data_IF_284120615240
#
_entry.id   IF_284120615240
#
_cell.length_a   1.000
_cell.length_b   1.000
_cell.length_c   1.000
_cell.angle_alpha   90.00
_cell.angle_beta   90.00
_cell.angle_gamma   90.00
#
_symmetry.space_group_name_H-M   'P 1'
#
loop_
_entity.id
_entity.type
_entity.pdbx_description
1 polymer ?
#
# COMPACT_ATOMS: atom_id res chain seq x y z
N UNK A 1 13.62 -6.48 21.34
CA UNK A 1 12.78 -7.46 20.87
C UNK A 1 13.95 -7.39 19.77
N UNK A 2 13.99 -8.77 19.18
CA UNK A 2 14.92 -9.10 18.14
C UNK A 2 14.31 -8.53 16.81
N UNK A 3 15.18 -8.08 15.71
CA UNK A 3 14.56 -7.31 14.53
C UNK A 3 13.87 -8.70 13.92
N UNK A 4 14.07 -9.95 13.83
CA UNK A 4 13.22 -10.80 13.58
C UNK A 4 11.57 -10.96 13.28
N UNK A 5 11.29 -10.34 14.18
CA UNK A 5 9.92 -10.72 14.89
C UNK A 5 9.10 -9.53 13.86
N UNK A 6 9.48 -8.83 13.38
CA UNK A 6 8.18 -7.36 12.90
C UNK A 6 7.68 -7.23 11.64
N UNK A 7 8.24 -8.41 10.83
CA UNK A 7 7.81 -8.77 9.41
C UNK A 7 6.29 -10.03 10.26
N UNK A 8 6.92 -11.23 10.94
CA UNK A 8 5.67 -11.92 11.59
C UNK A 8 4.19 -11.23 12.09
N UNK A 9 4.47 -9.98 12.86
CA UNK A 9 3.87 -9.06 13.91
C UNK A 9 3.00 -7.93 12.69
N UNK A 10 3.93 -7.91 11.46
CA UNK A 10 3.08 -7.22 10.44
C UNK A 10 2.23 -7.79 9.55
N UNK A 11 2.36 -8.64 9.29
CA UNK A 11 1.75 -9.97 8.71
C UNK A 11 0.85 -10.68 9.23
N UNK A 12 0.49 -11.10 10.32
CA UNK A 12 -0.59 -11.18 11.11
C UNK A 12 -1.22 -9.94 12.12
N UNK A 13 -0.64 -8.66 12.51
CA UNK A 13 -1.21 -7.52 12.12
C UNK A 13 -2.68 -7.63 10.89
N UNK A 14 -1.75 -7.46 10.19
CA UNK A 14 -2.88 -7.24 8.75
C UNK A 14 -3.52 -8.75 8.32
N UNK A 15 -3.47 -9.36 8.41
CA UNK A 15 -4.40 -10.76 8.47
C UNK A 15 -5.58 -10.46 9.31
N UNK A 16 -5.22 -10.22 11.07
CA UNK A 16 -6.38 -10.01 11.34
C UNK A 16 -7.62 -8.51 11.24
N UNK A 17 -6.86 -7.64 10.63
CA UNK A 17 -7.56 -6.07 10.28
C UNK A 17 -7.88 -6.48 9.44
N UNK A 18 -7.83 -6.76 8.08
CA UNK A 18 -8.50 -7.76 6.97
C UNK A 18 -9.53 -8.59 7.25
N UNK A 19 -9.62 -9.49 7.95
CA UNK A 19 -10.25 -10.42 8.29
C UNK A 19 -11.57 -9.14 9.17
N UNK A 20 -11.27 -8.53 9.61
CA UNK A 20 -12.58 -7.67 10.62
C UNK A 20 -12.85 -7.04 9.70
N UNK A 21 -12.31 -6.36 8.73
CA UNK A 21 -12.90 -5.53 7.55
C UNK A 21 -13.80 -6.65 6.75
N UNK A 22 -13.76 -7.58 6.53
CA UNK A 22 -14.19 -8.61 5.74
C UNK A 22 -15.67 -9.73 6.17
N UNK A 23 -15.39 -9.78 7.63
CA UNK A 23 -16.39 -9.99 8.46
C UNK A 23 -17.46 -9.13 9.40
N UNK A 24 -17.47 -7.80 9.40
CA UNK A 24 -17.55 -6.46 10.15
C UNK A 24 -17.99 -5.34 9.22
N UNK A 25 -16.97 -5.10 8.29
CA UNK A 25 -17.35 -4.21 7.44
C UNK A 25 -16.57 -3.04 8.20
N UNK A 26 -15.68 -3.15 9.01
CA UNK A 26 -15.31 -1.82 9.82
C UNK A 26 -13.64 -1.84 9.92
N UNK A 27 -13.04 -0.87 9.45
CA UNK A 27 -11.95 -0.46 9.18
C UNK A 27 -11.01 0.15 10.26
N UNK A 28 -11.87 0.21 11.56
CA UNK A 28 -11.18 1.02 12.56
C UNK A 28 -10.10 0.07 13.19
N UNK A 29 -10.52 -1.59 13.29
CA UNK A 29 -9.73 -2.23 14.06
C UNK A 29 -8.03 -2.39 12.62
N UNK A 30 -8.49 -2.23 11.43
CA UNK A 30 -6.93 -2.48 11.09
C UNK A 30 -6.45 -1.28 11.08
N UNK A 31 -7.02 -0.19 11.38
CA UNK A 31 -6.31 1.20 11.61
C UNK A 31 -5.38 1.39 12.92
N UNK A 32 -6.20 1.03 13.39
CA UNK A 32 -5.45 0.82 14.99
C UNK A 32 -4.57 0.13 15.23
N UNK A 33 -3.93 -1.31 14.02
CA UNK A 33 -3.37 -2.47 14.47
C UNK A 33 -2.06 -1.32 13.56
N UNK A 34 -2.60 -0.75 12.22
CA UNK A 34 -1.82 -0.41 11.36
C UNK A 34 -0.69 0.80 12.20
N UNK A 35 -1.36 1.53 13.40
CA UNK A 35 -1.28 2.69 13.76
C UNK A 35 -0.02 2.42 14.42
N UNK A 36 -0.04 1.11 15.49
CA UNK A 36 0.68 0.09 16.77
C UNK A 36 2.20 0.00 16.05
N UNK A 37 1.56 -0.94 14.40
CA UNK A 37 3.07 -1.49 13.51
C UNK A 37 4.07 -0.51 13.20
N UNK A 38 3.57 0.75 12.49
CA UNK A 38 4.18 1.71 11.82
C UNK A 38 4.44 2.63 13.01
N UNK A 39 3.92 2.61 14.24
CA UNK A 39 4.71 3.44 15.32
C UNK A 39 5.35 2.77 16.17
N UNK A 40 5.77 1.44 16.58
CA UNK A 40 6.69 0.63 16.29
C UNK A 40 7.97 0.97 15.33
N UNK A 41 7.21 0.54 14.59
CA UNK A 41 9.01 0.89 13.42
C UNK A 41 9.18 2.41 13.52
N UNK A 42 8.69 3.00 13.62
CA UNK A 42 8.75 4.85 13.51
C UNK A 42 9.75 4.73 14.35
N UNK A 43 9.80 4.43 15.21
CA UNK A 43 10.08 4.76 17.22
C UNK A 43 11.51 3.87 17.19
N UNK A 44 11.22 2.33 16.41
CA UNK A 44 12.76 1.64 17.22
C UNK A 44 13.69 1.35 16.38
N UNK A 45 13.42 1.91 15.11
CA UNK A 45 14.39 1.32 13.68
C UNK A 45 14.82 2.96 13.25
N UNK A 46 15.61 3.30 13.57
CA UNK A 46 16.92 4.51 12.80
C UNK A 46 17.06 4.36 11.76
N UNK A 47 16.95 3.50 10.62
CA UNK A 47 16.72 2.88 9.49
C UNK A 47 15.48 3.60 8.94
N UNK A 48 14.09 2.86 9.48
CA UNK A 48 13.29 3.61 8.60
C UNK A 48 13.21 5.14 9.23
N UNK A 49 13.39 5.58 10.13
CA UNK A 49 13.26 7.21 10.49
C UNK A 49 14.18 7.93 9.48
N UNK A 50 15.44 7.45 8.80
CA UNK A 50 16.57 8.55 7.89
C UNK A 50 15.25 8.19 6.35
N UNK A 51 14.62 7.28 5.79
CA UNK A 51 13.59 7.42 4.89
C UNK A 51 12.45 8.24 5.09
N UNK A 52 12.24 8.60 6.16
CA UNK A 52 11.80 10.09 6.45
C UNK A 52 11.74 10.98 6.04
N UNK A 53 13.12 11.20 5.87
CA UNK A 53 13.42 12.54 5.56
C UNK A 53 13.21 13.16 4.35
N UNK A 54 12.19 14.15 3.71
CA UNK A 54 12.25 14.58 2.51
C UNK A 54 13.03 15.45 1.33
N UNK A 55 13.11 14.79 0.47
CA UNK A 55 14.27 15.92 -0.05
C UNK A 55 13.37 15.82 -1.52
N UNK A 56 13.26 17.27 -2.09
CA UNK A 56 12.25 17.56 -3.22
C UNK A 56 12.44 16.72 -4.55
N UNK A 57 13.50 16.20 -4.54
CA UNK A 57 13.60 15.28 -5.65
C UNK A 57 12.45 14.09 -5.90
N UNK A 58 12.73 13.13 -4.36
CA UNK A 58 11.45 12.29 -4.18
C UNK A 58 10.10 12.56 -3.97
N UNK A 59 10.14 13.64 -3.30
CA UNK A 59 8.62 14.35 -3.35
C UNK A 59 8.08 14.64 -5.30
N UNK A 60 8.55 15.29 -5.75
CA UNK A 60 8.38 15.23 -7.26
C UNK A 60 8.05 13.76 -7.77
N UNK A 61 9.07 12.60 -7.71
CA UNK A 61 9.17 11.65 -8.09
C UNK A 61 7.73 11.32 -7.47
N UNK A 62 6.98 10.97 -5.99
CA UNK A 62 5.93 10.92 -5.62
C UNK A 62 5.05 11.25 -6.49
N UNK A 63 5.06 12.24 -6.10
CA UNK A 63 4.03 13.34 -7.19
C UNK A 63 3.75 13.01 -8.62
N UNK A 64 4.41 12.54 -9.01
CA UNK A 64 4.67 11.80 -10.73
C UNK A 64 3.86 10.92 -10.74
N UNK A 65 4.20 10.03 -9.62
CA UNK A 65 4.19 8.47 -9.59
C UNK A 65 2.37 8.04 -9.41
N UNK A 66 2.19 9.12 -8.72
CA UNK A 66 0.53 9.47 -8.20
C UNK A 66 -0.18 9.70 -9.57
N UNK A 67 0.20 10.55 -10.45
CA UNK A 67 -0.62 11.10 -11.36
C UNK A 67 -0.47 9.67 -12.26
N UNK A 68 0.46 9.09 -12.51
CA UNK A 68 0.76 8.27 -13.76
C UNK A 68 -0.04 6.73 -13.43
N UNK A 69 0.48 6.48 -11.54
CA UNK A 69 -0.99 5.53 -11.54
C UNK A 69 -2.46 6.35 -11.22
N UNK A 70 -2.45 6.88 -11.15
CA UNK A 70 -3.99 7.24 -11.05
C UNK A 70 -4.52 6.81 -12.63
N UNK A 71 -3.98 7.60 -14.00
CA UNK A 71 -4.19 7.28 -14.93
C UNK A 71 -3.95 6.28 -15.37
N UNK A 72 -2.94 5.45 -15.15
CA UNK A 72 -2.63 3.75 -15.76
C UNK A 72 -3.87 3.09 -15.02
N UNK A 73 -4.18 3.24 -13.79
CA UNK A 73 -5.40 2.30 -13.23
C UNK A 73 -6.52 2.60 -14.10
N UNK A 74 -7.09 4.24 -14.24
CA UNK A 74 -8.38 4.24 -15.05
C UNK A 74 -8.08 3.50 -16.69
N UNK A 75 -7.22 4.04 -17.23
CA UNK A 75 -6.48 3.35 -18.76
C UNK A 75 -6.98 1.84 -18.20
N UNK A 76 -6.19 1.25 -17.75
CA UNK A 76 -6.12 -0.55 -17.69
C UNK A 76 -7.62 -0.48 -17.28
N UNK A 77 -8.67 -0.27 -16.02
CA UNK A 77 -9.69 -0.50 -15.67
C UNK A 77 -10.55 -0.40 -17.12
N UNK A 78 -10.50 0.55 -18.03
CA UNK A 78 -11.47 0.85 -19.31
C UNK A 78 -11.49 -0.09 -20.69
N UNK A 79 -9.97 -0.55 -20.42
CA UNK A 79 -9.02 -2.11 -21.51
C UNK A 79 -9.56 -3.16 -20.52
N UNK A 80 -10.16 -3.41 -19.13
CA UNK A 80 -9.80 -5.02 -18.96
C UNK A 80 -11.66 -4.85 -18.43
N UNK A 81 -12.18 -3.82 -18.88
CA UNK A 81 -13.78 -4.64 -18.57
C UNK A 81 -14.56 -5.07 -20.14
N UNK A 82 -13.89 -4.93 -20.94
CA UNK A 82 -14.59 -5.90 -22.00
C UNK A 82 -13.93 -6.92 -22.41
N UNK A 83 -12.93 -7.49 -21.03
CA UNK A 83 -12.31 -8.45 -21.19
C UNK A 83 -12.67 -9.38 -20.31
N UNK A 84 -13.04 -9.01 -19.15
CA UNK A 84 -13.07 -9.06 -17.84
C UNK A 84 -15.03 -8.73 -17.43
N UNK A 85 -15.78 -9.43 -17.91
CA UNK A 85 -17.21 -9.01 -18.02
C UNK A 85 -17.67 -8.88 -15.87
N UNK A 86 -16.89 -9.41 -15.45
CA UNK A 86 -17.48 -9.64 -13.84
C UNK A 86 -16.41 -8.53 -13.45
N UNK A 87 -15.51 -8.13 -13.83
CA UNK A 87 -14.75 -6.72 -13.11
C UNK A 87 -15.21 -5.88 -12.81
N UNK A 88 -16.33 -4.75 -12.84
CA UNK A 88 -17.35 -3.68 -13.01
C UNK A 88 -18.19 -4.45 -11.59
N UNK A 89 -18.44 -5.68 -11.52
CA UNK A 89 -19.37 -6.02 -10.00
C UNK A 89 -18.34 -6.70 -8.81
N UNK A 90 -16.64 -7.03 -9.37
CA UNK A 90 -15.83 -6.85 -8.70
C UNK A 90 -15.45 -5.12 -7.71
N UNK A 91 -15.69 -4.39 -8.62
CA UNK A 91 -15.06 -2.94 -8.37
C UNK A 91 -16.54 -2.59 -7.16
N UNK A 92 -17.45 -3.19 -7.56
CA UNK A 92 -18.76 -2.53 -6.99
C UNK A 92 -18.70 -3.08 -5.49
N UNK A 93 -18.29 -4.73 -5.47
CA UNK A 93 -18.19 -5.33 -3.84
C UNK A 93 -17.21 -4.28 -3.01
N UNK A 94 -15.92 -4.11 -4.11
CA UNK A 94 -14.41 -3.74 -3.32
C UNK A 94 -15.40 -1.87 -2.20
N UNK A 95 -15.87 -1.19 -3.57
CA UNK A 95 -16.79 -0.12 -2.93
C UNK A 95 -17.57 0.26 -1.94
N UNK A 96 -18.41 -1.28 -1.85
CA UNK A 96 -19.25 -1.56 -0.95
C UNK A 96 -18.54 -2.11 -0.04
N UNK A 97 -17.38 -2.68 0.17
CA UNK A 97 -16.90 -2.87 1.52
C UNK A 97 -15.95 -1.71 1.93
N UNK A 98 -15.32 -0.80 1.35
CA UNK A 98 -15.07 0.83 1.58
C UNK A 98 -16.27 1.24 2.52
N UNK A 99 -17.58 0.91 1.91
CA UNK A 99 -18.66 2.35 2.39
C UNK A 99 -19.62 1.64 3.75
N UNK A 100 -19.39 0.24 3.68
CA UNK A 100 -20.05 -0.41 4.88
C UNK A 100 -19.90 0.06 6.31
N UNK A 101 -18.78 1.00 6.49
CA UNK A 101 -18.71 1.52 7.85
C UNK A 101 -19.08 2.36 8.18
N UNK A 102 -19.64 3.20 6.64
CA UNK A 102 -20.97 4.26 6.74
C UNK A 102 -20.06 6.15 7.05
N UNK A 103 -18.46 6.18 6.69
CA UNK A 103 -17.71 7.04 6.70
C UNK A 103 -17.98 8.40 5.70
N UNK A 104 -18.77 9.22 6.36
CA UNK A 104 -18.62 10.60 5.59
C UNK A 104 -17.09 10.65 4.70
N UNK A 105 -17.20 11.21 3.47
CA UNK A 105 -16.05 11.55 2.74
C UNK A 105 -15.23 11.67 3.25
N UNK A 106 -14.52 12.86 3.98
CA UNK A 106 -13.49 13.13 4.41
C UNK A 106 -12.95 12.39 5.21
N UNK A 107 -13.86 11.92 5.83
CA UNK A 107 -13.52 10.96 7.25
C UNK A 107 -13.05 9.71 6.38
N UNK A 108 -13.60 9.46 5.09
CA UNK A 108 -13.11 8.24 4.71
C UNK A 108 -11.27 8.60 3.74
N UNK A 109 -11.61 9.77 3.27
CA UNK A 109 -10.48 10.65 2.83
C UNK A 109 -9.02 10.60 3.91
N UNK A 110 -9.23 10.56 5.17
CA UNK A 110 -8.17 11.16 6.11
C UNK A 110 -7.79 9.49 6.49
N UNK A 111 -8.58 8.60 6.54
CA UNK A 111 -8.20 7.32 6.92
C UNK A 111 -7.73 6.52 5.80
N UNK A 112 -8.25 6.44 4.65
CA UNK A 112 -7.93 5.91 3.97
C UNK A 112 -5.69 6.38 3.22
N UNK A 113 -5.61 7.90 3.35
CA UNK A 113 -4.47 8.78 3.46
C UNK A 113 -3.73 8.24 4.83
N UNK A 114 -4.08 7.98 5.76
CA UNK A 114 -3.63 7.65 7.03
C UNK A 114 -2.69 6.12 7.39
N UNK A 115 -3.52 5.25 5.94
CA UNK A 115 -3.75 3.81 6.56
C UNK A 115 -2.18 3.72 5.60
N UNK A 116 -2.53 4.37 4.31
CA UNK A 116 -1.41 4.57 3.48
C UNK A 116 0.00 4.64 3.96
N UNK A 117 -0.08 6.12 4.86
CA UNK A 117 0.99 6.05 5.34
C UNK A 117 2.10 4.89 6.15
N UNK A 118 0.82 3.90 7.09
CA UNK A 118 1.28 3.57 8.09
C UNK A 118 1.82 2.01 7.01
N UNK A 119 0.81 1.33 6.14
CA UNK A 119 1.06 0.47 5.03
C UNK A 119 2.74 0.76 4.42
N UNK A 120 3.08 1.79 4.13
CA UNK A 120 4.26 2.50 3.74
C UNK A 120 5.81 2.22 4.58
N UNK A 121 5.39 2.48 5.88
CA UNK A 121 6.01 2.34 6.28
C UNK A 121 6.41 0.89 7.38
N UNK A 122 5.08 -0.26 7.53
CA UNK A 122 5.22 -1.14 7.66
C UNK A 122 5.92 -2.32 6.05
N UNK A 123 5.44 -2.28 5.33
CA UNK A 123 5.67 -2.86 4.62
C UNK A 123 7.03 -2.83 3.19
N UNK A 124 7.20 -1.43 3.28
CA UNK A 124 8.42 -0.59 2.17
C UNK A 124 9.28 -0.35 3.51
N UNK A 125 9.29 0.18 4.08
CA UNK A 125 10.16 0.43 5.21
C UNK A 125 11.55 -0.55 5.59
N UNK A 126 11.31 -1.45 6.52
CA UNK A 126 12.17 -2.36 6.96
C UNK A 126 12.46 -3.83 6.10
N UNK A 127 11.13 -4.24 5.57
CA UNK A 127 11.41 -5.58 4.66
C UNK A 127 12.10 -5.29 3.29
N UNK A 128 12.33 -3.99 3.04
CA UNK A 128 13.28 -3.38 1.51
C UNK A 128 14.18 -2.62 1.62
N UNK A 129 14.67 -2.82 3.00
CA UNK A 129 15.90 -1.73 3.24
C UNK A 129 17.00 -2.11 2.83
N UNK A 130 17.37 -3.60 2.81
CA UNK A 130 18.45 -4.06 2.55
C UNK A 130 18.64 -4.32 1.02
N UNK A 131 17.06 -4.01 0.34
CA UNK A 131 17.19 -4.13 -1.48
C UNK A 131 17.74 -2.53 -1.74
N UNK A 132 17.32 -1.59 -0.93
CA UNK A 132 17.72 -0.17 -1.09
C UNK A 132 19.02 0.25 -0.85
N UNK A 133 19.68 -0.33 0.25
CA UNK A 133 20.88 0.16 0.24
C UNK A 133 21.95 -0.99 0.10
N UNK A 134 21.42 -2.04 -0.64
CA UNK A 134 22.67 -2.52 -1.51
C UNK A 134 23.98 -1.68 -2.14
N UNK A 135 24.97 -1.93 -2.10
CA UNK A 135 26.10 -1.05 -2.55
C UNK A 135 26.35 -1.50 -4.38
N UNK A 136 25.36 -0.97 -5.04
CA UNK A 136 25.31 -0.97 -6.76
C UNK A 136 24.67 0.83 -6.67
N UNK A 137 25.29 0.53 -8.24
CA UNK A 137 24.76 2.06 -9.04
C UNK A 137 23.80 1.54 -9.87
N UNK A 138 23.22 0.28 -10.03
CA UNK A 138 21.45 0.14 -9.68
C UNK A 138 20.49 -0.31 -9.31
N UNK A 139 19.97 0.34 -8.32
CA UNK A 139 18.80 0.38 -6.73
C UNK A 139 17.95 -0.80 -7.79
N UNK A 140 17.34 -0.71 -9.09
CA UNK A 140 16.77 -2.28 -9.68
C UNK A 140 17.24 -3.39 -10.32
N UNK A 141 18.36 -3.21 -9.38
CA UNK A 141 18.99 -5.14 -10.02
C UNK A 141 18.27 -6.02 -9.55
N UNK A 142 18.23 -7.20 -10.18
CA UNK A 142 17.40 -8.43 -10.22
C UNK A 142 17.15 -8.48 -8.81
N UNK A 143 18.08 -8.51 -7.97
CA UNK A 143 17.60 -9.08 -6.31
C UNK A 143 16.78 -8.37 -5.53
N UNK A 144 16.73 -7.00 -5.95
CA UNK A 144 15.85 -5.97 -5.37
C UNK A 144 14.51 -5.59 -5.83
N UNK A 145 14.32 -5.82 -7.06
CA UNK A 145 13.06 -6.51 -7.90
C UNK A 145 12.47 -7.44 -7.80
N UNK A 146 12.92 -8.48 -7.23
CA UNK A 146 12.47 -9.80 -6.45
C UNK A 146 12.07 -9.73 -5.60
N UNK A 147 12.62 -9.38 -4.60
CA UNK A 147 12.18 -8.98 -3.03
C UNK A 147 10.87 -8.30 -2.96
N UNK A 148 10.62 -6.77 -4.25
CA UNK A 148 9.90 -6.17 -4.10
C UNK A 148 8.84 -6.60 -4.21
N UNK A 149 8.90 -8.08 -5.12
CA UNK A 149 7.77 -8.61 -5.61
C UNK A 149 7.49 -9.56 -4.81
N UNK A 150 8.31 -9.97 -3.93
CA UNK A 150 7.88 -11.14 -2.15
C UNK A 150 7.21 -10.28 -1.76
N UNK A 151 7.80 -8.94 -0.92
CA UNK A 151 6.87 -8.70 -0.21
C UNK A 151 5.08 -8.08 -0.96
N UNK A 152 5.19 -7.38 -2.30
CA UNK A 152 4.17 -7.10 -2.35
C UNK A 152 3.29 -8.50 -2.95
N UNK A 153 3.80 -9.34 -3.00
CA UNK A 153 2.45 -10.82 -3.09
C UNK A 153 2.20 -11.07 -1.45
N UNK A 154 3.17 -10.89 -0.42
CA UNK A 154 2.62 -11.53 0.87
C UNK A 154 1.63 -10.13 1.17
N UNK A 155 1.56 -8.85 0.80
CA UNK A 155 1.81 -7.97 1.33
C UNK A 155 -0.50 -8.13 0.61
N UNK A 156 -0.56 -8.48 -0.88
CA UNK A 156 -1.67 -8.97 -1.38
C UNK A 156 -2.25 -10.23 -1.00
N UNK A 157 -1.46 -11.21 -0.42
CA UNK A 157 -2.19 -12.39 0.03
C UNK A 157 -2.39 -12.34 1.25
N UNK A 158 -1.98 -10.89 2.38
CA UNK A 158 -2.47 -10.73 3.55
C UNK A 158 -3.74 -10.14 3.24
N UNK A 159 -4.40 -8.94 2.72
CA UNK A 159 -5.37 -8.45 2.04
C UNK A 159 -6.70 -9.40 1.56
N UNK A 160 -6.01 -10.49 0.79
CA UNK A 160 -6.95 -11.62 1.04
C UNK A 160 -7.75 -12.23 2.09
N UNK A 161 -7.47 -11.73 3.00
CA UNK A 161 -8.05 -12.22 4.16
C UNK A 161 -9.83 -10.67 4.48
N UNK A 162 -9.78 -9.74 3.82
CA UNK A 162 -10.72 -9.27 3.46
C UNK A 162 -12.21 -9.78 2.64
N UNK A 163 -11.62 -10.95 2.31
CA UNK A 163 -12.45 -11.74 1.11
C UNK A 163 -12.74 -11.07 -0.43
N UNK A 164 -12.49 -10.25 -0.61
CA UNK A 164 -12.04 -9.54 -1.64
C UNK A 164 -10.73 -9.58 -2.80
N UNK A 165 -10.82 -11.35 -3.59
CA UNK A 165 -9.84 -11.18 -4.66
C UNK A 165 -9.05 -9.58 -5.38
N UNK A 166 -10.13 -9.16 -5.62
CA UNK A 166 -9.51 -7.45 -6.65
C UNK A 166 -8.98 -7.11 -5.50
N UNK A 167 -9.12 -6.80 -4.35
CA UNK A 167 -8.32 -6.00 -3.62
C UNK A 167 -7.11 -6.72 -3.27
N UNK A 168 -6.85 -7.83 -2.69
CA UNK A 168 -5.86 -8.52 -3.06
C UNK A 168 -4.72 -8.48 -4.34
N UNK A 169 -5.47 -8.73 -5.55
CA UNK A 169 -4.74 -8.62 -6.52
C UNK A 169 -4.27 -7.26 -6.95
N UNK A 170 -5.32 -6.30 -6.08
CA UNK A 170 -4.89 -4.68 -6.87
C UNK A 170 -3.73 -4.42 -5.57
N UNK A 171 -3.81 -5.04 -4.16
CA UNK A 171 -2.69 -4.50 -2.97
C UNK A 171 -1.57 -5.45 -3.95
N UNK A 172 -0.79 -6.45 -4.39
CA UNK A 172 -0.26 -7.10 -4.61
C UNK A 172 0.15 -6.15 -6.16
N UNK A 173 -0.21 -5.64 -7.35
CA UNK A 173 -0.21 -4.90 -8.14
C UNK A 173 0.56 -3.32 -7.87
N UNK A 174 -0.06 -3.02 -7.15
CA UNK A 174 -0.22 -1.65 -6.54
C UNK A 174 1.69 -1.26 -5.55
N UNK A 175 1.03 -2.51 -4.40
CA UNK A 175 2.24 -2.49 -3.67
C UNK A 175 3.83 -2.97 -4.75
N UNK A 176 3.64 -3.88 -5.63
CA UNK A 176 5.34 -3.82 -6.59
C UNK A 176 5.23 -2.28 -6.67
N UNK A 177 4.61 -1.38 -7.47
CA UNK A 177 4.92 -0.39 -8.43
C UNK A 177 5.52 0.52 -6.97
N UNK A 178 4.75 0.35 -5.95
CA UNK A 178 4.99 1.54 -4.39
C UNK A 178 6.60 0.70 -4.16
N UNK A 179 6.94 -0.32 -3.95
CA UNK A 179 7.76 -1.04 -3.99
C UNK A 179 9.09 -0.87 -4.98
N UNK A 180 8.69 -0.70 -6.02
CA UNK A 180 9.99 -0.02 -6.70
C UNK A 180 10.34 1.74 -6.70
N UNK A 181 9.26 2.20 -6.82
CA UNK A 181 9.46 3.76 -6.32
C UNK A 181 10.03 3.84 -4.80
N UNK A 182 10.03 3.28 -3.99
CA UNK A 182 10.82 3.31 -2.46
C UNK A 182 12.36 2.52 -2.83
N UNK A 183 12.33 1.71 -2.99
CA UNK A 183 13.57 1.39 -3.95
C UNK A 183 14.41 2.66 -4.78
N UNK A 184 14.01 2.81 -5.54
CA UNK A 184 14.71 3.61 -6.96
C UNK A 184 14.85 5.35 -6.02
N UNK A 185 14.13 5.66 -5.13
CA UNK A 185 14.00 6.86 -4.68
C UNK A 185 15.04 7.16 -3.32
N UNK A 186 15.22 5.63 -2.93
CA UNK A 186 15.55 5.32 -1.53
C UNK A 186 15.21 6.13 -0.31
N UNK A 187 13.44 6.12 -0.57
CA UNK A 187 13.10 6.74 0.37
C UNK A 187 11.79 6.67 0.59
N UNK A 188 10.75 6.71 1.53
CA UNK A 188 9.92 6.15 1.88
C UNK A 188 8.62 7.75 1.06
N UNK A 189 8.92 8.50 0.90
CA UNK A 189 7.80 9.65 0.46
C UNK A 189 7.69 9.16 -1.10
N UNK A 190 8.29 8.83 -2.30
CA UNK A 190 7.65 8.24 -3.20
C UNK A 190 6.77 7.19 -3.52
N UNK A 191 7.01 6.44 -2.47
CA UNK A 191 5.83 5.22 -2.53
C UNK A 191 4.16 5.47 -1.58
N UNK A 192 4.83 6.73 -0.65
CA UNK A 192 3.92 7.20 0.52
C UNK A 192 2.94 7.79 -0.49
N UNK A 193 3.75 9.28 -0.85
CA UNK A 193 2.80 9.94 -2.13
C UNK A 193 2.41 9.35 -2.99
N UNK A 194 2.72 8.55 -3.87
CA UNK A 194 1.41 7.47 -4.59
C UNK A 194 0.82 7.00 -4.46
N UNK A 195 1.00 6.56 -3.16
CA UNK A 195 -0.49 5.57 -2.63
C UNK A 195 -1.40 6.20 -1.98
N UNK A 196 -0.95 7.58 -1.16
CA UNK A 196 -2.33 8.00 -0.91
C UNK A 196 -3.03 9.06 -1.51
N UNK A 197 -2.07 9.40 -2.76
CA UNK A 197 -2.70 10.01 -3.99
C UNK A 197 -3.54 9.09 -4.90
N UNK A 198 -3.16 8.14 -4.60
CA UNK A 198 -3.91 6.68 -5.68
C UNK A 198 -5.41 6.19 -5.00
N UNK A 199 -5.44 6.26 -3.62
CA UNK A 199 -6.37 5.89 -2.84
C UNK A 199 -7.37 6.71 -2.81
N UNK A 200 -6.57 7.90 -2.46
CA UNK A 200 -7.80 9.02 -2.26
C UNK A 200 -8.61 9.45 -3.84
N UNK A 201 -7.53 9.49 -4.84
CA UNK A 201 -8.52 9.46 -6.30
C UNK A 201 -9.10 8.58 -6.75
N UNK A 202 -8.92 7.18 -6.55
CA UNK A 202 -9.48 5.96 -6.92
C UNK A 202 -10.73 6.25 -5.91
N UNK A 203 -10.54 5.36 -4.81
CA UNK A 203 -11.22 4.96 -3.46
C UNK A 203 -12.50 6.04 -2.57
N UNK A 204 -12.20 7.16 -2.98
CA UNK A 204 -13.28 8.46 -2.42
C UNK A 204 -13.20 9.40 -3.18
N UNK A 205 -12.43 10.06 -4.58
CA UNK A 205 -12.94 11.31 -5.50
C UNK A 205 -13.47 10.84 -6.56
N UNK A 206 -13.07 10.08 -7.34
CA UNK A 206 -13.55 9.63 -8.50
C UNK A 206 -13.02 7.67 -8.34
N UNK A 207 -14.78 7.02 -7.86
CA UNK A 207 -14.30 5.79 -8.30
C UNK A 207 -14.65 5.62 -9.63
N UNK A 208 -14.39 4.23 -9.84
CA UNK A 208 -14.22 3.52 -10.79
C UNK A 208 -15.66 3.26 -11.36
N UNK A 209 -15.85 3.45 -12.59
CA UNK A 209 -17.50 3.29 -12.60
C UNK A 209 -17.39 2.19 -14.34
#
# INVERSE_FOLDING_TARGET
MSPRLDLPIAVASWLVGFAWVGLAGSWTPLAILATLAAGRLALGDAGTRRLLRPRVGVLVLGAVGGVVMVGATYGLYRALVPLFPALPGATRGLYGLLNAAGYRPKALGALVVWLSFCEELVWRGRPLNDAADAPTSDPLHGWAVARVAAVALLYGAATLASRSLLLGAVAAGCGFAWGLLRVAGRSLWPAVLTHAAWDLAVLVVWPLS
#
